data_IF_546117024242
#
_entry.id   IF_546117024242
#
_cell.length_a   1.000
_cell.length_b   1.000
_cell.length_c   1.000
_cell.angle_alpha   90.00
_cell.angle_beta   90.00
_cell.angle_gamma   90.00
#
_symmetry.space_group_name_H-M   'P 1'
#
loop_
_entity.id
_entity.type
_entity.pdbx_description
1 polymer ?
#
# COMPACT_ATOMS: atom_id res chain seq x y z
N UNK A 1 -2.10 -0.29 -32.31
CA UNK A 1 -1.89 0.34 -30.23
C UNK A 1 -3.69 -0.23 -29.21
N UNK A 2 -4.62 -0.57 -30.20
CA UNK A 2 -5.26 -1.37 -29.41
C UNK A 2 -4.83 -3.26 -29.35
N UNK A 3 -4.70 -3.24 -29.97
CA UNK A 3 -4.51 -4.75 -30.31
C UNK A 3 -3.19 -5.11 -28.73
N UNK A 4 -2.06 -4.39 -29.10
CA UNK A 4 -0.60 -4.48 -28.12
C UNK A 4 -1.05 -4.23 -26.52
N UNK A 5 -2.44 -3.38 -26.21
CA UNK A 5 -3.06 -3.32 -25.15
C UNK A 5 -3.66 -4.48 -24.36
N UNK A 6 -4.77 -4.86 -25.66
CA UNK A 6 -5.33 -6.28 -25.10
C UNK A 6 -4.40 -7.34 -25.10
N UNK A 7 -3.27 -7.61 -25.51
CA UNK A 7 -2.21 -8.88 -25.15
C UNK A 7 -1.59 -8.43 -24.43
N UNK A 8 -0.91 -7.16 -24.02
CA UNK A 8 -0.95 -7.11 -22.56
C UNK A 8 -0.82 -7.31 -21.28
N UNK A 9 -3.05 -6.93 -21.47
CA UNK A 9 -3.77 -7.30 -20.72
C UNK A 9 -4.12 -9.02 -20.26
N UNK A 10 -4.26 -9.55 -21.64
CA UNK A 10 -4.31 -11.11 -21.57
C UNK A 10 -2.83 -11.58 -20.80
N UNK A 11 -1.72 -10.87 -21.07
CA UNK A 11 -0.43 -11.92 -20.65
C UNK A 11 -0.74 -11.43 -18.97
N UNK A 12 -0.95 -10.67 -18.59
CA UNK A 12 -1.00 -10.09 -17.20
C UNK A 12 -1.81 -10.96 -16.63
N UNK A 13 -3.23 -11.34 -16.99
CA UNK A 13 -3.92 -12.25 -16.87
C UNK A 13 -3.61 -13.63 -16.32
N UNK A 14 -2.81 -13.96 -17.56
CA UNK A 14 -2.18 -14.98 -17.68
C UNK A 14 -1.30 -15.44 -15.97
N UNK A 15 -0.55 -14.23 -15.60
CA UNK A 15 0.17 -14.31 -14.36
C UNK A 15 -0.46 -14.15 -13.18
N UNK A 16 -1.57 -13.90 -13.17
CA UNK A 16 -2.81 -13.91 -12.39
C UNK A 16 -3.70 -15.12 -12.09
N UNK A 17 -2.99 -16.01 -13.34
CA UNK A 17 -4.52 -17.39 -13.12
C UNK A 17 -5.69 -16.65 -13.21
N UNK A 18 -6.27 -15.55 -13.67
CA UNK A 18 -7.57 -15.26 -14.07
C UNK A 18 -7.75 -15.06 -15.93
N UNK A 19 -7.25 -15.77 -16.15
CA UNK A 19 -7.94 -15.94 -18.01
C UNK A 19 -8.99 -17.02 -17.92
N UNK A 20 -10.22 -16.11 -18.39
CA UNK A 20 -11.49 -17.00 -19.15
C UNK A 20 -11.27 -17.94 -20.32
N UNK A 21 -11.85 -18.84 -19.82
CA UNK A 21 -11.68 -19.75 -21.13
C UNK A 21 -11.39 -19.36 -22.62
N UNK A 22 -12.36 -18.45 -23.26
CA UNK A 22 -12.37 -18.05 -24.27
C UNK A 22 -10.97 -16.65 -24.28
N UNK A 23 -10.79 -16.24 -23.50
CA UNK A 23 -9.54 -15.38 -23.47
C UNK A 23 -8.15 -16.07 -23.33
N UNK A 24 -8.14 -17.66 -22.94
CA UNK A 24 -7.04 -18.21 -23.28
C UNK A 24 -7.15 -18.45 -24.23
N UNK A 25 -7.69 -19.15 -25.10
CA UNK A 25 -7.98 -19.33 -26.21
C UNK A 25 -7.39 -18.12 -27.58
N UNK A 26 -7.61 -17.14 -27.31
CA UNK A 26 -7.68 -15.99 -27.63
C UNK A 26 -5.91 -15.56 -27.64
N UNK A 27 -5.36 -15.98 -26.04
CA UNK A 27 -4.18 -15.91 -26.32
C UNK A 27 -2.94 -16.50 -26.93
N UNK A 28 -3.48 -18.26 -26.32
CA UNK A 28 -2.93 -19.07 -27.55
C UNK A 28 -3.02 -18.75 -29.09
N UNK A 29 -3.99 -18.10 -29.53
CA UNK A 29 -3.86 -18.06 -31.18
C UNK A 29 -3.09 -16.50 -31.28
N UNK A 30 -3.14 -16.10 -30.20
CA UNK A 30 -2.12 -14.81 -30.40
C UNK A 30 -0.02 -15.24 -30.69
N UNK A 31 -0.36 -16.07 -29.37
CA UNK A 31 1.12 -16.95 -29.37
C UNK A 31 1.20 -17.57 -30.90
N UNK A 32 0.29 -18.43 -31.11
CA UNK A 32 0.62 -19.48 -32.69
C UNK A 32 0.54 -18.34 -33.68
N UNK A 33 0.16 -17.62 -33.46
CA UNK A 33 -0.10 -16.51 -34.88
C UNK A 33 1.65 -16.11 -35.25
N UNK A 34 2.58 -16.32 -35.00
CA UNK A 34 3.78 -16.04 -35.05
C UNK A 34 5.05 -16.10 -34.52
N UNK A 35 6.25 -15.97 -34.81
CA UNK A 35 7.11 -16.82 -34.05
C UNK A 35 7.85 -15.79 -33.18
N UNK A 36 7.50 -13.96 -33.74
CA UNK A 36 8.16 -13.36 -32.33
C UNK A 36 6.63 -12.74 -31.18
N UNK A 37 5.64 -12.96 -31.50
CA UNK A 37 4.21 -13.43 -30.64
C UNK A 37 5.06 -13.89 -29.10
N UNK A 38 5.47 -15.90 -30.24
CA UNK A 38 5.94 -16.83 -29.48
C UNK A 38 7.38 -16.28 -28.36
N UNK A 39 7.99 -15.70 -29.15
CA UNK A 39 9.50 -15.24 -28.48
C UNK A 39 8.96 -14.21 -27.09
N UNK A 40 8.15 -13.24 -27.44
CA UNK A 40 7.42 -11.89 -26.54
C UNK A 40 6.58 -12.35 -25.48
N UNK A 41 6.26 -13.41 -25.89
CA UNK A 41 5.58 -14.32 -24.80
C UNK A 41 6.74 -14.91 -23.71
N UNK A 42 7.36 -15.49 -24.10
CA UNK A 42 8.68 -16.00 -23.47
C UNK A 42 9.54 -15.63 -22.39
N UNK A 43 9.83 -14.49 -23.41
CA UNK A 43 10.75 -13.23 -22.86
C UNK A 43 9.83 -12.43 -22.04
N UNK A 44 8.71 -12.23 -21.77
CA UNK A 44 7.54 -11.93 -20.89
C UNK A 44 7.86 -12.55 -19.39
N UNK A 45 7.04 -13.85 -20.23
CA UNK A 45 7.13 -14.85 -18.98
C UNK A 45 8.73 -16.03 -18.43
N UNK A 46 9.49 -15.16 -18.82
CA UNK A 46 10.38 -15.97 -17.89
C UNK A 46 10.66 -15.91 -16.23
N UNK A 47 10.22 -16.70 -15.92
CA UNK A 47 9.56 -17.24 -14.38
C UNK A 47 11.02 -16.52 -13.31
N UNK A 48 12.11 -16.79 -13.21
CA UNK A 48 12.61 -16.12 -12.06
C UNK A 48 12.76 -15.18 -11.44
N UNK A 49 12.38 -14.16 -12.47
CA UNK A 49 11.87 -12.56 -11.59
C UNK A 49 10.85 -12.71 -11.13
N UNK A 50 9.95 -12.75 -12.10
CA UNK A 50 8.78 -12.73 -12.21
C UNK A 50 8.19 -13.70 -10.87
N UNK A 51 8.05 -15.00 -10.56
CA UNK A 51 7.66 -15.70 -9.27
C UNK A 51 8.80 -14.87 -8.02
N UNK A 52 9.20 -14.55 -8.08
CA UNK A 52 10.29 -13.99 -7.28
C UNK A 52 9.46 -12.82 -6.38
N UNK A 53 9.25 -11.53 -7.44
CA UNK A 53 8.87 -10.93 -7.55
C UNK A 53 7.24 -10.91 -7.08
N UNK A 54 6.40 -11.48 -7.14
CA UNK A 54 4.78 -11.85 -7.04
C UNK A 54 4.64 -12.65 -5.87
N UNK A 55 5.86 -13.69 -5.41
CA UNK A 55 5.88 -14.46 -4.16
C UNK A 55 6.06 -13.22 -3.06
N UNK A 56 7.05 -12.10 -3.36
CA UNK A 56 6.94 -11.35 -2.09
C UNK A 56 5.84 -10.29 -2.22
N UNK A 57 4.81 -10.11 -3.16
CA UNK A 57 3.37 -9.28 -3.41
C UNK A 57 1.96 -10.36 -2.36
N UNK A 58 2.37 -11.65 -2.65
CA UNK A 58 1.48 -12.84 -1.62
C UNK A 58 1.88 -12.39 -0.52
N UNK A 59 3.09 -12.51 0.07
CA UNK A 59 3.33 -12.20 1.54
C UNK A 59 3.22 -11.13 2.17
N UNK A 60 2.98 -10.01 1.65
CA UNK A 60 2.69 -8.59 1.87
C UNK A 60 1.30 -9.44 2.84
N UNK A 61 0.77 -9.45 3.94
CA UNK A 61 -0.17 -9.64 4.64
C UNK A 61 -0.45 -8.55 5.39
N UNK A 62 -1.56 -7.03 4.64
CA UNK A 62 -1.32 -5.90 5.24
C UNK A 62 -2.00 -6.26 7.04
N UNK A 63 -2.53 -7.61 7.11
CA UNK A 63 -3.12 -7.82 8.71
C UNK A 63 -2.13 -7.70 9.77
N UNK A 64 -1.16 -8.44 9.39
CA UNK A 64 0.25 -8.82 9.94
C UNK A 64 1.23 -7.55 10.13
N UNK A 65 1.18 -6.74 9.08
CA UNK A 65 1.93 -5.61 9.45
C UNK A 65 0.91 -4.81 10.34
N UNK A 66 -0.25 -4.49 10.39
CA UNK A 66 -0.65 -3.73 11.13
C UNK A 66 -0.73 -3.99 12.48
N UNK A 67 -1.05 -5.25 13.11
CA UNK A 67 -0.50 -5.83 14.14
C UNK A 67 0.31 -5.34 14.59
N UNK A 68 1.72 -5.76 14.33
CA UNK A 68 3.21 -5.00 14.61
C UNK A 68 2.95 -3.39 14.65
N UNK A 69 2.27 -2.74 13.69
CA UNK A 69 2.34 -1.16 14.11
C UNK A 69 0.99 -0.54 15.66
N UNK A 70 0.33 -1.68 15.20
CA UNK A 70 -0.86 -1.43 16.45
C UNK A 70 -0.04 -1.54 17.79
N UNK A 71 1.03 -2.41 18.06
CA UNK A 71 1.30 -2.79 19.32
C UNK A 71 2.12 -1.76 19.90
N UNK A 72 3.23 -1.16 18.75
CA UNK A 72 3.60 -0.06 19.07
C UNK A 72 2.82 1.12 19.61
N UNK A 73 1.82 1.43 18.94
CA UNK A 73 0.63 2.65 19.24
C UNK A 73 0.03 2.41 20.49
N UNK A 74 0.00 1.37 21.27
CA UNK A 74 -0.71 1.03 22.28
C UNK A 74 0.54 1.19 23.54
N UNK A 75 1.24 2.02 23.45
CA UNK A 75 2.18 2.69 24.70
C UNK A 75 1.82 3.83 25.19
N UNK A 76 0.38 3.59 25.67
CA UNK A 76 -0.21 4.91 26.25
C UNK A 76 0.57 5.80 27.54
N UNK A 77 0.88 6.70 26.59
CA UNK A 77 1.56 7.78 27.56
C UNK A 77 0.99 8.34 28.35
N UNK A 78 1.28 7.99 29.37
CA UNK A 78 0.04 8.43 30.60
C UNK A 78 0.79 9.96 31.06
N UNK A 79 0.20 11.02 30.23
CA UNK A 79 0.37 12.32 30.50
C UNK A 79 0.03 12.43 31.95
N UNK A 80 1.01 13.50 32.73
CA UNK A 80 0.24 13.94 34.26
C UNK A 80 -0.44 14.90 33.89
N UNK A 81 -1.21 14.87 33.98
CA UNK A 81 -2.69 15.60 33.74
C UNK A 81 -2.55 16.99 35.04
N UNK A 82 -2.09 16.20 35.88
CA UNK A 82 -1.90 16.98 37.17
C UNK A 82 -1.10 18.16 37.33
N UNK A 83 0.08 17.81 36.38
CA UNK A 83 1.34 19.35 35.73
C UNK A 83 0.68 19.88 34.73
N UNK A 84 -0.08 19.65 34.22
CA UNK A 84 -1.22 20.00 32.95
C UNK A 84 -1.68 20.99 33.65
N UNK A 85 -2.76 20.84 34.55
CA UNK A 85 -3.79 22.17 35.34
C UNK A 85 -3.03 22.83 35.70
N UNK A 86 -1.44 22.44 36.90
CA UNK A 86 -1.17 23.68 37.50
C UNK A 86 -0.66 24.98 36.80
N UNK A 87 -0.10 24.33 35.25
CA UNK A 87 0.78 24.85 34.30
C UNK A 87 -0.74 26.13 33.83
N UNK A 88 -1.77 25.49 33.64
CA UNK A 88 -2.81 26.60 33.24
C UNK A 88 -2.90 27.35 34.29
N UNK A 89 -3.60 26.99 35.49
CA UNK A 89 -3.66 27.67 36.59
C UNK A 89 -3.31 29.05 36.87
N UNK A 90 -1.76 28.91 36.97
CA UNK A 90 -0.30 29.53 36.77
C UNK A 90 -0.46 30.40 35.58
N UNK A 91 -0.77 30.18 34.30
CA UNK A 91 -0.93 30.99 33.07
C UNK A 91 -2.15 32.05 33.57
N UNK A 92 -3.49 31.41 33.85
CA UNK A 92 -4.50 32.47 34.45
C UNK A 92 -4.39 33.44 35.44
N UNK A 93 -3.80 33.26 36.29
CA UNK A 93 -3.07 33.74 37.18
C UNK A 93 -2.25 34.74 36.95
N UNK A 94 -1.30 34.76 36.30
CA UNK A 94 -0.12 35.64 35.59
C UNK A 94 -1.54 36.69 34.63
N UNK A 95 -1.63 36.22 34.14
CA UNK A 95 -3.02 37.17 33.26
C UNK A 95 -4.05 38.20 33.78
N UNK A 96 -4.13 37.51 35.04
CA UNK A 96 -5.44 38.11 35.94
C UNK A 96 -4.43 38.99 36.71
N UNK A 97 -3.50 38.67 37.19
CA UNK A 97 -2.41 39.93 37.87
C UNK A 97 -1.87 41.09 37.06
N UNK A 98 -1.78 40.40 35.58
CA UNK A 98 -1.68 41.84 34.57
C UNK A 98 -2.40 42.60 34.31
N UNK A 99 -3.58 41.72 34.42
CA UNK A 99 -4.94 42.26 34.35
C UNK A 99 -5.30 43.79 35.39
N UNK A 100 -5.00 42.93 36.63
CA UNK A 100 -5.25 43.71 37.45
C UNK A 100 -4.39 45.03 37.90
N UNK A 101 -3.02 44.95 37.48
CA UNK A 101 -1.74 45.96 37.34
C UNK A 101 -2.17 47.11 35.99
N UNK A 102 -2.58 46.66 35.01
CA UNK A 102 -2.76 47.62 34.00
C UNK A 102 -4.17 48.20 34.40
N UNK A 103 -5.24 47.76 35.02
CA UNK A 103 -6.66 48.65 34.94
C UNK A 103 -7.09 49.22 36.78
N UNK A 104 -5.60 48.98 37.59
CA UNK A 104 -6.01 50.24 38.33
C UNK A 104 -4.31 50.90 38.77
#
# INVERSE_FOLDING_TARGET
MEQVYRTSRLIVKYWKNALSHEERKELHQWIAASEENRALFEELSQEPILKKEMGKMEQYHPQQAWQRISGELLVKREVPWVKVILGVILLLLAIILKWWYTHR
#
